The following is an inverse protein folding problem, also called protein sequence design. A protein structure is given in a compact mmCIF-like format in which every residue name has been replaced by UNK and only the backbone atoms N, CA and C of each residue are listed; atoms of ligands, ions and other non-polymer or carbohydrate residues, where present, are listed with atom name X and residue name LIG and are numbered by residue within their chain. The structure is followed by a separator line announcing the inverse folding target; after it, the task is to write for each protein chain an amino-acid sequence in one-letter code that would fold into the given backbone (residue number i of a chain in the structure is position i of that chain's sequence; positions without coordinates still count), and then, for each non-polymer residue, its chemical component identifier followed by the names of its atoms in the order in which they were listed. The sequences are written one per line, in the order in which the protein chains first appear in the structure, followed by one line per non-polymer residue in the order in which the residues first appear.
data_IF_896476697294
#
_entry.id   IF_896476697294
#
_cell.length_a   1.000
_cell.length_b   1.000
_cell.length_c   1.000
_cell.angle_alpha   90.00
_cell.angle_beta   90.00
_cell.angle_gamma   90.00
#
_symmetry.space_group_name_H-M   'P 1'
#
loop_
_entity.id
_entity.type
_entity.pdbx_description
1 polymer ?
#
# COMPACT_ATOMS: atom_id res chain seq x y z
N UNK A 1 -5.10 -8.97 8.54
CA UNK A 1 -4.93 -10.14 9.22
C UNK A 1 -4.79 -10.25 11.21
N UNK A 2 -5.19 -10.91 12.02
CA UNK A 2 -5.46 -11.18 13.37
C UNK A 2 -4.45 -12.14 13.39
N UNK A 3 -3.67 -11.75 14.85
CA UNK A 3 -2.58 -12.71 15.46
C UNK A 3 -3.01 -12.48 17.23
N UNK A 4 -2.97 -13.59 17.70
CA UNK A 4 -3.08 -13.92 19.14
C UNK A 4 -2.60 -12.50 19.54
N UNK A 5 -1.41 -11.60 19.85
CA UNK A 5 -0.73 -10.57 20.36
C UNK A 5 -0.81 -9.25 19.67
N UNK A 6 -1.35 -9.42 17.86
CA UNK A 6 -1.23 -8.49 17.21
C UNK A 6 -2.45 -8.61 15.57
N UNK A 7 -2.80 -6.97 14.92
CA UNK A 7 -3.05 -7.07 14.03
C UNK A 7 -2.40 -6.73 12.87
N UNK A 8 -2.29 -6.79 11.75
CA UNK A 8 -2.32 -6.20 10.65
C UNK A 8 -3.44 -5.84 9.57
N UNK A 9 -3.48 -4.65 9.37
CA UNK A 9 -4.42 -4.21 8.28
C UNK A 9 -3.48 -3.68 7.12
N UNK A 10 -4.69 -4.02 5.64
CA UNK A 10 -3.87 -3.69 4.56
C UNK A 10 -4.86 -3.02 3.79
N UNK A 11 -5.12 -1.38 3.50
CA UNK A 11 -5.86 -0.98 2.77
C UNK A 11 -5.10 -0.27 1.79
N UNK A 12 -5.82 -1.07 0.54
CA UNK A 12 -5.18 -0.86 -1.08
C UNK A 12 -6.07 0.23 -1.97
N UNK A 13 -5.74 1.09 -1.85
CA UNK A 13 -6.52 1.83 -3.28
C UNK A 13 -5.81 1.54 -4.33
N UNK A 14 -6.44 1.02 -5.74
CA UNK A 14 -5.95 0.95 -6.61
C UNK A 14 -6.62 1.49 -7.95
N UNK A 15 -5.97 2.85 -8.76
CA UNK A 15 -6.40 3.44 -9.43
C UNK A 15 -5.37 3.26 -11.05
N UNK A 16 -6.33 3.05 -12.01
CA UNK A 16 -5.75 2.38 -13.65
C UNK A 16 -6.24 3.68 -14.35
N UNK A 17 -6.08 4.25 -14.69
CA UNK A 17 -6.25 5.25 -16.01
C UNK A 17 -5.56 4.80 -17.45
N UNK A 18 -6.59 3.96 -18.41
CA UNK A 18 -6.07 3.33 -19.60
C UNK A 18 -5.22 4.42 -20.42
N UNK A 19 -4.18 3.41 -20.47
CA UNK A 19 -3.07 4.37 -21.69
C UNK A 19 -2.22 5.52 -21.14
N UNK A 20 -2.88 6.02 -19.63
CA UNK A 20 -2.01 6.77 -19.38
C UNK A 20 -1.01 6.69 -17.56
N UNK A 21 -1.81 5.59 -16.86
CA UNK A 21 -0.88 5.49 -15.14
C UNK A 21 -1.21 4.31 -14.94
N UNK A 22 -0.84 3.79 -13.85
CA UNK A 22 -1.37 2.62 -12.60
C UNK A 22 -1.13 3.34 -11.32
N UNK A 23 -1.69 3.51 -10.48
CA UNK A 23 -0.75 3.86 -8.99
C UNK A 23 -1.96 2.94 -7.93
N UNK A 24 -0.95 2.58 -7.24
CA UNK A 24 -1.45 1.92 -6.13
C UNK A 24 -0.80 3.21 -4.77
N UNK A 25 -1.82 2.67 -3.64
CA UNK A 25 -1.91 3.32 -2.87
C UNK A 25 -2.17 2.31 -1.05
N UNK A 26 -0.90 1.98 -0.47
CA UNK A 26 -1.20 0.98 0.35
C UNK A 26 -1.12 1.49 1.57
N UNK A 27 -1.94 1.48 2.42
CA UNK A 27 -1.65 2.14 3.84
C UNK A 27 -1.91 0.75 4.65
N UNK A 28 -1.20 0.85 5.45
CA UNK A 28 -0.27 -0.47 6.47
C UNK A 28 -1.02 0.02 7.85
N UNK A 29 -1.25 -0.38 8.37
CA UNK A 29 -1.47 -0.44 10.57
C UNK A 29 -1.36 -1.55 10.74
N UNK A 30 -0.13 -1.10 11.59
CA UNK A 30 0.07 -2.42 12.67
C UNK A 30 -0.19 -1.87 14.06
N UNK A 31 -0.95 -3.62 14.59
CA UNK A 31 -0.64 -3.11 16.22
C UNK A 31 0.03 -4.20 16.96
N UNK A 32 0.62 -4.05 17.78
CA UNK A 32 1.37 -5.23 18.71
C UNK A 32 0.21 -4.68 20.29
N UNK A 33 0.36 -5.47 21.02
CA UNK A 33 -0.20 -6.08 22.42
C UNK A 33 0.60 -5.54 23.26
N UNK A 34 0.45 -4.33 23.99
CA UNK A 34 0.78 -3.80 25.13
C UNK A 34 1.51 -2.31 24.49
N UNK A 35 1.42 -2.08 23.53
CA UNK A 35 1.81 -0.96 23.07
C UNK A 35 0.76 0.04 22.93
N UNK A 36 0.82 1.49 23.69
CA UNK A 36 0.13 2.15 23.84
C UNK A 36 -0.02 2.79 21.98
N UNK A 37 0.18 2.38 21.33
CA UNK A 37 0.24 2.73 19.73
C UNK A 37 -0.25 2.06 18.94
N UNK A 38 -0.54 2.97 17.30
CA UNK A 38 -0.04 1.66 16.27
C UNK A 38 0.97 2.55 15.45
N UNK A 39 1.25 1.98 14.86
CA UNK A 39 2.02 2.30 13.72
C UNK A 39 1.27 2.34 12.06
N UNK A 40 1.40 3.11 11.38
CA UNK A 40 0.66 3.73 10.39
C UNK A 40 1.85 3.89 9.16
N UNK A 41 1.71 2.86 7.84
CA UNK A 41 2.67 3.17 6.84
C UNK A 41 1.50 3.95 5.77
N UNK A 42 1.97 4.92 4.84
CA UNK A 42 1.46 5.06 3.92
C UNK A 42 2.42 5.72 2.87
N UNK A 43 1.70 4.39 1.63
CA UNK A 43 2.98 4.15 0.55
C UNK A 43 2.19 4.25 -0.43
N UNK A 44 2.51 5.50 -1.74
CA UNK A 44 2.10 5.58 -2.58
C UNK A 44 3.03 4.90 -3.83
N UNK A 45 2.66 4.04 -4.42
CA UNK A 45 3.18 3.43 -6.04
C UNK A 45 2.33 3.98 -7.28
N UNK A 46 3.77 4.84 -8.11
CA UNK A 46 3.00 5.04 -9.24
C UNK A 46 3.70 4.77 -10.41
N UNK A 47 3.62 4.86 -11.81
CA UNK A 47 4.31 5.04 -13.40
C UNK A 47 2.94 5.02 -14.48
N UNK A 48 3.79 5.87 -14.95
CA UNK A 48 3.21 6.07 -16.40
C UNK A 48 2.83 4.52 -17.30
N UNK A 49 1.65 4.51 -17.77
CA UNK A 49 1.94 3.06 -18.40
C UNK A 49 2.91 2.33 -19.45
N UNK A 50 3.49 3.42 -20.30
CA UNK A 50 4.23 3.43 -21.16
C UNK A 50 5.97 3.00 -20.49
N UNK A 51 5.96 3.36 -19.40
CA UNK A 51 7.08 3.17 -18.44
C UNK A 51 6.94 1.78 -17.97
N UNK A 52 5.97 1.15 -18.14
CA UNK A 52 5.46 -0.13 -17.60
C UNK A 52 5.60 -1.28 -18.63
N UNK A 53 6.84 -2.54 -18.67
CA UNK A 53 7.52 -3.34 -19.35
C UNK A 53 6.31 -4.24 -19.07
N UNK A 54 5.08 -4.12 -19.01
CA UNK A 54 4.71 -5.39 -18.27
C UNK A 54 2.87 -6.16 -19.16
N UNK A 55 3.17 -7.14 -18.70
CA UNK A 55 1.76 -7.88 -19.73
C UNK A 55 0.08 -7.31 -19.59
N UNK A 56 -0.39 -6.97 -20.41
CA UNK A 56 -1.41 -5.91 -20.43
C UNK A 56 -2.65 -7.52 -19.23
N UNK A 57 -2.62 -8.52 -18.82
CA UNK A 57 -3.16 -9.20 -17.94
C UNK A 57 -2.79 -9.00 -16.74
N UNK A 58 -1.44 -8.12 -16.89
CA UNK A 58 -0.76 -7.89 -14.86
C UNK A 58 -1.13 -6.57 -14.46
N UNK A 59 -2.20 -5.71 -15.81
CA UNK A 59 -2.63 -4.77 -15.08
C UNK A 59 -3.72 -4.46 -14.53
N UNK A 60 -4.28 -5.44 -14.53
CA UNK A 60 -5.83 -5.88 -14.10
C UNK A 60 -5.43 -6.90 -12.54
N UNK A 61 -4.11 -6.92 -12.56
CA UNK A 61 -3.91 -7.73 -11.40
C UNK A 61 -3.02 -6.70 -10.19
N UNK A 62 -3.67 -5.98 -9.34
CA UNK A 62 -3.46 -5.05 -8.52
C UNK A 62 -1.94 -5.56 -7.50
N UNK A 63 -2.09 -6.99 -6.60
CA UNK A 63 -1.43 -7.43 -5.96
C UNK A 63 0.01 -7.81 -6.65
N UNK A 64 -0.35 -8.23 -7.93
CA UNK A 64 1.25 -8.64 -8.95
C UNK A 64 1.60 -6.92 -9.49
N UNK A 65 0.78 -5.94 -9.94
CA UNK A 65 1.59 -4.86 -10.51
C UNK A 65 1.88 -4.12 -9.15
N UNK A 66 1.61 -4.06 -8.22
CA UNK A 66 2.34 -3.42 -6.49
C UNK A 66 3.87 -3.44 -6.86
N UNK A 67 4.59 -4.85 -7.39
CA UNK A 67 5.72 -5.37 -7.18
C UNK A 67 6.29 -4.23 -8.35
N UNK A 68 5.76 -4.13 -9.50
CA UNK A 68 6.09 -3.45 -10.87
C UNK A 68 6.65 -1.75 -10.76
N UNK A 69 5.67 -1.37 -9.76
CA UNK A 69 5.35 0.57 -10.10
C UNK A 69 6.49 0.38 -9.10
N UNK A 70 6.81 2.04 -9.00
CA UNK A 70 8.14 2.36 -8.10
C UNK A 70 7.37 3.00 -7.19
N UNK A 71 7.93 3.48 -6.19
CA UNK A 71 7.71 3.92 -4.78
C UNK A 71 7.74 5.52 -5.09
N UNK A 72 6.52 6.54 -5.31
CA UNK A 72 6.92 7.49 -5.47
C UNK A 72 7.00 8.38 -3.69
N UNK A 73 6.30 7.85 -2.76
CA UNK A 73 5.71 8.54 -2.10
C UNK A 73 5.26 7.51 -0.84
N UNK A 74 6.37 7.82 0.53
CA UNK A 74 6.41 7.05 1.77
C UNK A 74 6.00 7.95 2.99
N UNK A 75 5.33 7.64 4.05
CA UNK A 75 5.15 8.31 5.13
C UNK A 75 4.61 6.91 6.68
N UNK A 76 5.73 7.53 7.47
CA UNK A 76 5.57 6.62 8.63
C UNK A 76 5.20 7.48 9.86
N UNK A 77 4.19 6.97 10.76
CA UNK A 77 3.08 7.43 11.41
C UNK A 77 3.67 6.64 12.33
N UNK A 78 3.36 7.46 13.70
CA UNK A 78 3.08 6.87 15.31
C UNK A 78 1.78 7.20 15.55
N UNK A 79 0.37 6.37 15.73
CA UNK A 79 -0.52 7.04 15.82
C UNK A 79 -1.23 6.62 17.47
N UNK A 80 -0.67 7.25 18.37
CA UNK A 80 -0.88 7.37 20.09
C UNK A 80 -2.41 7.01 20.39
N UNK A 81 -3.00 5.91 21.24
CA UNK A 81 -3.88 6.30 22.03
C UNK A 81 -4.28 7.28 23.18
N UNK A 82 -4.91 8.69 22.34
CA UNK A 82 -5.41 9.92 23.52
C UNK A 82 -6.67 8.97 24.46
N UNK A 83 -5.90 8.32 25.43
CA UNK A 83 -7.03 7.71 26.79
C UNK A 83 -6.51 8.65 28.01
#
# INVERSE_FOLDING_TARGET
RIMPDSFFLLMRFFLRVDNLLARIIDTRIYYEKGNSYLLREHMTKESKLENLKVLPALLSNPQELSNHLPIVKTEYEKLEFFI
#
